data_IF_182343672528
#
_entry.id   IF_182343672528
#
_cell.length_a   1.000
_cell.length_b   1.000
_cell.length_c   1.000
_cell.angle_alpha   90.00
_cell.angle_beta   90.00
_cell.angle_gamma   90.00
#
_symmetry.space_group_name_H-M   'P 1'
#
loop_
_entity.id
_entity.type
_entity.pdbx_description
1 polymer ?
#
# COMPACT_ATOMS: atom_id res chain seq x y z
N UNK A 1 -17.80 -8.45 -14.26
CA UNK A 1 -16.58 -8.71 -13.85
C UNK A 1 -16.31 -6.92 -13.45
N UNK A 2 -15.91 -7.33 -12.29
CA UNK A 2 -15.66 -6.39 -11.12
C UNK A 2 -14.43 -5.55 -11.40
N UNK A 3 -14.32 -4.28 -12.24
CA UNK A 3 -12.78 -3.72 -12.41
C UNK A 3 -11.97 -3.64 -11.04
N UNK A 4 -11.25 -3.63 -11.42
CA UNK A 4 -10.01 -3.38 -9.81
C UNK A 4 -10.28 -1.51 -9.00
N UNK A 5 -10.96 -1.11 -10.05
CA UNK A 5 -11.33 0.29 -9.89
C UNK A 5 -12.37 0.18 -8.91
N UNK A 6 -13.45 -0.69 -8.68
CA UNK A 6 -14.74 -0.30 -7.95
C UNK A 6 -14.14 -0.82 -6.26
N UNK A 7 -12.79 -1.58 -5.94
CA UNK A 7 -12.18 -1.64 -4.58
C UNK A 7 -11.72 -0.32 -4.36
N UNK A 8 -12.24 0.14 -3.31
CA UNK A 8 -11.99 1.43 -2.15
C UNK A 8 -10.68 1.50 -1.39
N UNK A 9 -10.49 0.02 -1.43
CA UNK A 9 -9.67 -0.21 -0.46
C UNK A 9 -9.13 -2.10 -0.80
N UNK A 10 -7.96 -2.41 -0.75
CA UNK A 10 -7.19 -3.89 -0.58
C UNK A 10 -6.60 -4.25 0.67
N UNK A 11 -6.40 -5.37 1.24
CA UNK A 11 -5.76 -5.71 2.43
C UNK A 11 -3.75 -5.77 1.70
N UNK A 12 -3.07 -5.68 2.56
CA UNK A 12 -1.37 -5.81 2.17
C UNK A 12 -1.27 -6.98 1.22
N UNK A 13 -1.36 -8.54 1.24
CA UNK A 13 -1.16 -9.09 0.45
C UNK A 13 -1.92 -8.69 -1.13
N UNK A 14 -3.03 -8.13 -1.08
CA UNK A 14 -3.61 -7.64 -2.28
C UNK A 14 -2.63 -6.21 -3.00
N UNK A 15 -2.60 -5.33 -1.74
CA UNK A 15 -2.18 -4.48 -3.05
C UNK A 15 -0.27 -4.60 -2.85
N UNK A 16 0.22 -6.06 -2.25
CA UNK A 16 1.38 -6.06 -3.07
C UNK A 16 1.75 -6.75 -4.34
N UNK A 17 0.64 -7.29 -4.44
CA UNK A 17 0.33 -7.66 -5.94
C UNK A 17 0.03 -7.11 -7.02
N UNK A 18 -0.69 -5.73 -6.69
CA UNK A 18 -1.32 -4.56 -7.71
C UNK A 18 0.25 -3.87 -7.86
N UNK A 19 1.10 -3.84 -7.61
CA UNK A 19 2.24 -2.41 -7.10
C UNK A 19 3.73 -3.95 -7.56
N UNK A 20 3.48 -4.85 -7.61
CA UNK A 20 4.56 -6.08 -7.56
C UNK A 20 5.47 -6.19 -6.68
N UNK A 21 5.19 -5.84 -5.66
CA UNK A 21 6.04 -5.84 -3.97
C UNK A 21 5.73 -7.03 -3.30
N UNK A 22 6.71 -6.92 -2.47
CA UNK A 22 6.80 -8.05 -1.23
C UNK A 22 5.56 -7.61 -0.60
N UNK A 23 4.97 -8.51 0.08
CA UNK A 23 3.80 -7.99 1.55
C UNK A 23 4.83 -7.30 2.58
N UNK A 24 6.18 -8.23 2.64
CA UNK A 24 6.68 -7.29 3.36
C UNK A 24 7.19 -5.47 3.53
N UNK A 25 7.21 -5.54 2.49
CA UNK A 25 7.47 -4.18 1.66
C UNK A 25 6.54 -3.16 2.44
N UNK A 26 5.18 -3.85 1.62
CA UNK A 26 3.75 -3.39 2.23
C UNK A 26 3.95 -2.85 3.57
N UNK A 27 3.79 -4.13 4.39
CA UNK A 27 4.05 -4.00 6.11
C UNK A 27 4.60 -2.64 6.68
N UNK A 28 6.69 -2.96 6.00
CA UNK A 28 7.81 -1.95 6.51
C UNK A 28 6.91 -0.34 5.98
N UNK A 29 6.23 -0.66 4.83
CA UNK A 29 6.14 1.27 4.63
C UNK A 29 4.73 1.15 5.50
N UNK A 30 3.82 0.55 5.52
CA UNK A 30 2.57 0.88 6.93
C UNK A 30 3.28 1.54 8.46
N UNK A 31 4.45 0.97 8.90
CA UNK A 31 4.87 1.00 9.58
C UNK A 31 6.43 2.25 10.00
N UNK A 32 6.43 2.49 8.31
CA UNK A 32 7.57 3.74 8.32
C UNK A 32 6.87 4.97 9.14
N UNK A 33 7.39 5.77 9.70
CA UNK A 33 7.33 6.77 10.29
C UNK A 33 7.61 8.27 9.41
N UNK A 34 8.68 7.59 8.96
CA UNK A 34 9.54 8.97 8.60
C UNK A 34 9.63 8.98 7.16
N UNK A 35 9.24 9.88 6.25
CA UNK A 35 8.64 10.57 5.19
C UNK A 35 10.23 10.20 3.95
N UNK A 36 11.17 10.39 4.98
CA UNK A 36 12.81 10.16 4.09
C UNK A 36 13.20 9.12 4.37
N UNK A 37 12.70 7.70 4.94
CA UNK A 37 13.09 6.47 4.97
C UNK A 37 12.83 5.59 3.66
N UNK A 38 13.27 4.75 3.48
CA UNK A 38 12.67 3.78 2.50
C UNK A 38 12.43 2.24 3.07
N UNK A 39 10.89 1.67 2.23
CA UNK A 39 10.16 2.98 1.79
C UNK A 39 9.29 3.50 2.54
N UNK A 40 8.79 5.05 2.34
CA UNK A 40 8.68 5.67 2.61
C UNK A 40 6.72 5.60 3.15
N UNK A 41 6.21 6.02 3.93
CA UNK A 41 5.27 6.12 4.69
C UNK A 41 3.72 5.44 3.94
N UNK A 42 3.46 4.51 4.08
CA UNK A 42 2.26 4.18 3.15
C UNK A 42 0.63 4.41 4.28
N UNK A 43 -0.26 4.93 3.63
CA UNK A 43 -1.11 5.57 4.54
C UNK A 43 -2.36 3.83 4.69
N UNK A 44 -2.15 3.69 5.40
CA UNK A 44 -3.14 2.69 5.94
C UNK A 44 -4.01 2.64 7.26
N UNK A 45 -5.55 1.84 6.90
CA UNK A 45 -6.26 1.92 8.46
C UNK A 45 -6.10 0.87 9.00
N UNK A 46 -5.80 0.93 10.32
CA UNK A 46 -6.19 -1.01 10.78
C UNK A 46 -7.89 -0.94 11.04
N UNK A 47 -8.02 -2.52 10.91
CA UNK A 47 -9.47 -2.65 10.88
C UNK A 47 -9.93 -3.86 12.41
N UNK A 48 -9.07 -3.79 13.10
CA UNK A 48 -8.94 -4.57 14.18
C UNK A 48 -7.83 -5.57 14.17
N UNK A 49 -7.69 -6.28 13.09
CA UNK A 49 -6.97 -7.49 12.74
C UNK A 49 -6.23 -7.67 11.27
N UNK A 50 -6.81 -6.62 10.45
CA UNK A 50 -5.61 -5.99 9.36
C UNK A 50 -6.07 -4.92 9.22
N UNK A 51 -4.98 -4.68 8.09
CA UNK A 51 -4.62 -3.12 7.23
C UNK A 51 -5.56 -3.00 6.11
N UNK A 52 -5.91 -1.93 5.75
CA UNK A 52 -6.91 -1.69 4.91
C UNK A 52 -6.11 -0.86 4.32
N UNK A 53 -5.55 -0.42 3.27
CA UNK A 53 -5.04 0.46 2.48
C UNK A 53 -5.91 0.72 1.41
N UNK A 54 -6.03 1.91 0.80
CA UNK A 54 -6.79 2.81 -0.26
C UNK A 54 -6.24 2.37 -1.44
N UNK A 55 -6.70 2.40 -2.74
CA UNK A 55 -6.30 2.02 -3.97
C UNK A 55 -5.35 3.22 -4.24
N UNK A 56 -5.88 4.19 -4.03
CA UNK A 56 -5.77 5.64 -4.47
C UNK A 56 -4.74 5.83 -3.75
N UNK A 57 -4.36 5.87 -2.18
CA UNK A 57 -3.73 5.99 -1.55
C UNK A 57 -1.91 4.81 -2.00
N UNK A 58 -2.26 3.78 -2.42
CA UNK A 58 -1.41 2.84 -2.57
C UNK A 58 -0.56 3.14 -4.29
N UNK A 59 -0.96 3.61 -5.29
CA UNK A 59 -1.15 4.05 -6.29
C UNK A 59 -0.07 5.47 -5.95
N UNK A 60 -0.53 6.45 -5.48
CA UNK A 60 0.07 7.69 -5.33
C UNK A 60 1.50 7.33 -4.40
N UNK A 61 1.73 6.40 -3.84
CA UNK A 61 2.67 6.05 -2.68
C UNK A 61 3.62 5.38 -3.92
N UNK A 62 3.39 4.58 -4.51
CA UNK A 62 4.16 3.61 -5.37
C UNK A 62 4.47 4.70 -6.57
N UNK A 63 4.05 5.60 -7.72
CA UNK A 63 4.34 6.44 -8.20
C UNK A 63 5.11 7.37 -7.85
N UNK A 64 5.34 7.88 -6.02
CA UNK A 64 6.84 8.37 -5.28
C UNK A 64 7.61 7.56 -5.37
N UNK A 65 7.94 6.38 -6.00
CA UNK A 65 9.28 5.49 -5.92
C UNK A 65 9.97 5.86 -6.79
N UNK A 66 11.44 6.08 -6.47
CA UNK A 66 12.42 6.34 -7.48
C UNK A 66 12.71 5.68 -8.54
N UNK A 67 11.46 4.56 -8.32
CA UNK A 67 11.71 3.11 -9.39
C UNK A 67 10.65 2.77 -9.80
N UNK A 68 9.59 3.43 -9.48
CA UNK A 68 8.48 3.28 -10.18
C UNK A 68 8.24 3.03 -11.78
#
# INVERSE_FOLDING_TARGET
MLLPEDRIAVGVREAARLVDMSPETIKRAIHTTSPVSFPPPLRAKYAGYKYSIRVADLIEWWESLPDA
#
